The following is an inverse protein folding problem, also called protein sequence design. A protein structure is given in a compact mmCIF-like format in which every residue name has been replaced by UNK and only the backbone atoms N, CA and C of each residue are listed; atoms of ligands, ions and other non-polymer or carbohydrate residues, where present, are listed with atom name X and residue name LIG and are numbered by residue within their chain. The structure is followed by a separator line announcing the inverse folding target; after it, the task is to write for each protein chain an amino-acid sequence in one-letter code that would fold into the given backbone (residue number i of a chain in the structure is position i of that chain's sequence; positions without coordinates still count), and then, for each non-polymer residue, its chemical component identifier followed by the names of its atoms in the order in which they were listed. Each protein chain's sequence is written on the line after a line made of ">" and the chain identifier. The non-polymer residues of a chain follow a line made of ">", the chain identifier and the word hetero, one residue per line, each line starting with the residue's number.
data_IF_395731070147
#
_entry.id   IF_395731070147
#
_cell.length_a   1.000
_cell.length_b   1.000
_cell.length_c   1.000
_cell.angle_alpha   90.00
_cell.angle_beta   90.00
_cell.angle_gamma   90.00
#
_symmetry.space_group_name_H-M   'P 1'
#
loop_
_entity.id
_entity.type
_entity.pdbx_description
1 polymer ?
#
# COMPACT_ATOMS: atom_id res chain seq x y z
N UNK A 1 -10.80 11.17 22.64
CA UNK A 1 -10.20 9.51 22.96
C UNK A 1 -8.69 8.98 22.20
N UNK A 2 -8.07 8.27 23.30
CA UNK A 2 -7.43 7.39 22.75
C UNK A 2 -7.68 6.20 21.52
N UNK A 3 -7.26 6.32 20.52
CA UNK A 3 -7.74 5.16 19.52
C UNK A 3 -6.76 4.14 19.42
N UNK A 4 -6.80 2.51 19.92
CA UNK A 4 -6.07 1.52 19.37
C UNK A 4 -6.43 0.93 17.94
N UNK A 5 -4.96 0.98 17.61
CA UNK A 5 -5.58 0.42 15.65
C UNK A 5 -4.30 -0.58 15.95
N UNK A 6 -4.89 -1.64 15.47
CA UNK A 6 -3.90 -2.68 15.34
C UNK A 6 -3.88 -2.88 13.55
N UNK A 7 -2.22 -2.37 12.99
CA UNK A 7 -2.13 -2.41 11.94
C UNK A 7 -1.27 -3.67 11.72
N UNK A 8 -1.41 -4.32 10.74
CA UNK A 8 -0.74 -5.77 9.86
C UNK A 8 -0.28 -5.03 9.13
N UNK A 9 1.24 -5.66 8.43
CA UNK A 9 1.65 -5.43 7.61
C UNK A 9 2.47 -4.13 7.61
N UNK A 10 2.87 -3.46 8.61
CA UNK A 10 3.55 -2.06 9.33
C UNK A 10 4.73 -1.92 8.76
N UNK A 11 5.55 -3.04 8.63
CA UNK A 11 7.02 -3.02 7.89
C UNK A 11 6.92 -3.37 6.36
N UNK A 12 5.97 -3.22 6.09
CA UNK A 12 6.06 -3.10 4.45
C UNK A 12 5.94 -1.44 3.87
N UNK A 13 5.80 -1.52 2.31
CA UNK A 13 5.50 -0.40 1.94
C UNK A 13 4.90 0.98 2.41
N UNK A 14 3.37 -0.11 2.17
CA UNK A 14 2.17 1.06 2.58
C UNK A 14 2.28 1.29 4.02
N UNK A 15 2.32 -0.19 5.11
CA UNK A 15 2.36 0.11 6.31
C UNK A 15 3.44 0.78 6.97
N UNK A 16 4.83 1.14 6.78
CA UNK A 16 5.76 2.15 7.20
C UNK A 16 5.22 3.27 7.07
N UNK A 17 4.62 3.91 5.80
CA UNK A 17 4.09 5.34 5.43
C UNK A 17 3.06 5.58 6.18
N UNK A 18 2.15 4.37 6.48
CA UNK A 18 0.97 4.51 7.27
C UNK A 18 0.96 4.83 9.05
N UNK A 19 1.82 3.96 9.26
CA UNK A 19 2.64 4.14 10.93
C UNK A 19 3.13 5.34 11.02
N UNK A 20 3.84 5.82 10.47
CA UNK A 20 4.20 7.50 10.20
C UNK A 20 3.15 8.26 10.57
N UNK A 21 2.67 8.19 9.18
CA UNK A 21 1.84 9.52 9.61
C UNK A 21 0.50 8.92 10.63
N UNK A 22 -0.01 8.20 11.11
CA UNK A 22 -1.04 8.04 12.31
C UNK A 22 0.12 8.27 13.50
N UNK A 23 1.27 8.26 13.87
CA UNK A 23 2.23 8.40 14.69
C UNK A 23 1.92 10.16 15.13
N UNK A 24 1.88 11.32 13.67
CA UNK A 24 1.18 12.58 14.30
C UNK A 24 0.42 12.49 15.18
N UNK A 25 -0.42 11.76 15.03
CA UNK A 25 -1.53 11.93 16.31
C UNK A 25 -1.17 11.58 17.44
N UNK A 26 -0.95 12.30 18.73
CA UNK A 26 -0.45 11.50 19.56
C UNK A 26 -1.44 11.12 20.62
N UNK A 27 -2.68 10.97 19.87
CA UNK A 27 -4.46 9.96 20.23
C UNK A 27 -4.35 8.34 19.74
N UNK A 28 -3.67 8.18 19.14
CA UNK A 28 -2.88 6.90 18.31
C UNK A 28 -2.42 5.70 19.26
N UNK A 29 -2.30 5.03 19.22
CA UNK A 29 -1.75 3.75 19.90
C UNK A 29 -1.56 2.53 18.85
N UNK A 30 -0.67 1.95 18.44
CA UNK A 30 -0.51 0.97 17.06
C UNK A 30 0.07 -0.03 17.76
N UNK A 31 -0.95 -0.97 17.62
CA UNK A 31 -0.40 -2.69 18.38
C UNK A 31 -0.30 -2.92 16.46
N UNK A 32 1.05 -3.69 16.12
CA UNK A 32 1.48 -4.37 15.11
C UNK A 32 1.68 -5.64 15.13
N UNK A 33 0.88 -6.30 14.04
CA UNK A 33 1.23 -7.66 13.63
C UNK A 33 1.94 -7.76 12.06
N UNK A 34 3.56 -8.10 12.70
CA UNK A 34 4.60 -8.42 11.57
C UNK A 34 4.56 -10.08 11.34
N UNK A 35 4.79 -10.18 10.27
CA UNK A 35 5.31 -11.49 9.42
C UNK A 35 6.39 -11.94 10.40
N UNK A 36 5.89 -13.75 10.99
CA UNK A 36 6.85 -14.18 12.01
C UNK A 36 6.03 -13.60 13.41
N UNK A 37 5.81 -12.44 13.80
CA UNK A 37 5.17 -12.02 14.78
C UNK A 37 4.30 -13.35 15.67
N UNK A 38 4.31 -13.11 16.90
CA UNK A 38 3.10 -14.42 17.77
C UNK A 38 1.76 -13.93 17.61
N UNK A 39 1.38 -14.73 17.21
CA UNK A 39 -0.10 -14.45 17.45
C UNK A 39 -1.11 -14.54 18.37
N UNK A 40 -0.23 -15.11 19.51
CA UNK A 40 -1.04 -14.65 20.70
C UNK A 40 -0.68 -13.17 21.07
N UNK A 41 -0.14 -12.38 20.46
CA UNK A 41 -0.45 -10.75 20.52
C UNK A 41 -1.32 -10.44 20.34
N UNK A 42 -1.56 -11.04 18.86
CA UNK A 42 -3.30 -10.61 18.58
C UNK A 42 -4.34 -10.73 19.26
N UNK A 43 -4.07 -12.01 19.73
CA UNK A 43 -5.07 -12.52 20.47
C UNK A 43 -5.76 -11.53 21.70
N UNK A 44 -4.43 -11.12 22.60
CA UNK A 44 -4.20 -10.50 24.11
C UNK A 44 -4.81 -9.18 24.17
N UNK A 45 -4.77 -8.49 22.51
CA UNK A 45 -5.06 -7.22 22.80
C UNK A 45 -6.13 -6.90 21.51
N UNK A 46 -6.81 -7.65 21.02
CA UNK A 46 -7.77 -7.39 20.10
C UNK A 46 -9.14 -6.89 20.84
N UNK A 47 -9.52 -7.18 22.02
CA UNK A 47 -10.63 -6.68 22.45
C UNK A 47 -9.80 -5.13 23.01
N UNK A 48 -9.25 -4.51 22.58
CA UNK A 48 -8.94 -3.08 23.20
C UNK A 48 -8.59 -2.38 21.37
N UNK A 49 -8.98 -2.96 20.54
CA UNK A 49 -8.40 -2.27 19.28
C UNK A 49 -9.88 -2.13 19.11
N UNK A 50 -9.96 -0.58 18.54
CA UNK A 50 -10.83 0.05 17.61
C UNK A 50 -10.72 0.38 16.31
N UNK A 51 -9.85 0.00 15.58
CA UNK A 51 -9.80 -0.53 13.87
C UNK A 51 -8.84 -0.86 13.65
N UNK A 52 -9.22 -1.99 12.37
CA UNK A 52 -8.08 -2.59 11.80
C UNK A 52 -7.35 -2.31 10.41
N UNK A 53 -6.27 -2.15 10.18
CA UNK A 53 -5.78 -1.75 8.95
C UNK A 53 -4.99 -3.15 8.90
N UNK A 54 -5.61 -3.68 7.83
CA UNK A 54 -5.38 -5.05 7.56
C UNK A 54 -4.45 -5.32 5.94
N UNK A 55 -3.05 -4.43 6.23
CA UNK A 55 -2.04 -4.48 5.16
C UNK A 55 -1.33 -5.64 4.61
N UNK A 56 -1.21 -6.41 5.73
CA UNK A 56 -0.19 -7.75 5.19
C UNK A 56 -0.83 -8.60 4.20
N UNK A 57 0.30 -9.19 3.28
CA UNK A 57 -0.01 -9.84 2.42
C UNK A 57 0.85 -10.29 1.49
N UNK A 58 1.06 -11.49 0.85
CA UNK A 58 2.06 -11.56 -0.20
C UNK A 58 1.59 -10.95 -1.35
N UNK A 59 2.61 -10.55 -2.00
CA UNK A 59 2.95 -9.44 -3.15
C UNK A 59 4.06 -9.84 -4.30
N UNK A 60 4.82 -10.69 -3.64
CA UNK A 60 5.98 -11.05 -4.55
C UNK A 60 5.81 -12.07 -5.77
N UNK A 61 5.87 -11.72 -6.86
CA UNK A 61 5.53 -12.71 -8.09
C UNK A 61 5.96 -13.97 -8.11
N UNK A 62 7.18 -13.72 -7.77
CA UNK A 62 8.16 -15.18 -7.31
C UNK A 62 7.11 -16.03 -6.99
N UNK A 63 6.46 -15.46 -5.63
CA UNK A 63 5.92 -16.17 -4.46
C UNK A 63 5.33 -17.59 -4.93
N UNK A 64 5.23 -18.73 -4.49
CA UNK A 64 3.96 -19.96 -4.69
C UNK A 64 2.65 -19.56 -4.57
N UNK A 65 2.16 -20.54 -4.91
CA UNK A 65 0.99 -20.82 -4.49
C UNK A 65 0.38 -20.30 -3.53
N UNK A 66 0.88 -21.65 -2.35
CA UNK A 66 0.77 -21.89 -0.96
C UNK A 66 1.03 -20.25 -0.18
N UNK A 67 2.05 -19.56 -0.54
CA UNK A 67 2.26 -18.21 0.15
C UNK A 67 1.16 -17.43 -0.05
N UNK A 68 0.72 -17.38 -1.13
CA UNK A 68 -0.49 -16.76 -1.60
C UNK A 68 -1.10 -17.08 -0.71
N UNK A 69 -2.04 -18.75 -0.90
CA UNK A 69 -3.25 -18.68 0.03
C UNK A 69 -2.60 -18.45 1.49
N UNK A 70 -1.71 -18.58 2.14
CA UNK A 70 -1.08 -18.79 3.33
C UNK A 70 -1.43 -17.25 4.17
N UNK A 71 -1.11 -16.33 3.16
CA UNK A 71 -0.38 -14.74 3.75
C UNK A 71 -1.76 -14.24 3.63
N UNK A 72 -2.50 -14.38 2.37
CA UNK A 72 -3.81 -13.70 1.85
C UNK A 72 -4.67 -14.21 2.69
N UNK A 73 -5.13 -14.96 2.03
CA UNK A 73 -6.66 -15.75 2.08
C UNK A 73 -6.61 -16.24 3.90
N UNK A 74 -5.43 -17.14 4.78
CA UNK A 74 -5.88 -17.85 5.78
C UNK A 74 -5.54 -16.96 6.75
N UNK A 75 -4.61 -15.90 6.30
CA UNK A 75 -4.33 -15.04 7.37
C UNK A 75 -5.64 -13.92 7.49
N UNK A 76 -6.40 -13.40 6.92
CA UNK A 76 -7.71 -12.81 6.69
C UNK A 76 -8.36 -13.83 7.02
N UNK A 77 -8.72 -15.09 7.04
CA UNK A 77 -10.21 -15.90 7.88
C UNK A 77 -9.68 -15.78 9.66
N UNK A 78 -8.44 -15.74 9.62
CA UNK A 78 -7.79 -16.38 11.07
C UNK A 78 -8.33 -15.14 11.63
N UNK A 79 -8.47 -13.67 11.30
CA UNK A 79 -8.62 -12.23 12.08
C UNK A 79 -9.92 -12.91 12.24
N UNK A 80 -10.90 -12.84 11.04
CA UNK A 80 -12.21 -13.03 11.06
C UNK A 80 -12.98 -13.79 12.30
N UNK A 81 -12.10 -15.15 11.60
CA UNK A 81 -12.75 -16.11 12.87
C UNK A 81 -12.54 -15.29 14.71
N UNK A 82 -11.17 -15.22 14.83
CA UNK A 82 -10.73 -14.54 15.88
C UNK A 82 -11.77 -13.09 17.00
N UNK A 83 -12.40 -12.37 15.48
CA UNK A 83 -13.11 -11.52 16.02
C UNK A 83 -14.80 -11.85 16.44
N UNK A 84 -14.90 -13.01 15.41
CA UNK A 84 -16.21 -13.78 15.44
C UNK A 84 -16.42 -14.25 16.87
N UNK A 85 -15.31 -15.29 17.50
CA UNK A 85 -14.93 -16.03 18.79
C UNK A 85 -15.45 -14.86 19.41
N UNK A 86 -14.94 -13.80 19.70
CA UNK A 86 -14.87 -12.75 20.68
C UNK A 86 -16.05 -11.58 21.09
N UNK A 87 -16.67 -12.21 19.85
CA UNK A 87 -17.96 -11.37 19.15
C UNK A 87 -17.44 -10.11 19.16
N UNK A 88 -16.58 -9.70 18.43
CA UNK A 88 -16.27 -7.99 18.48
C UNK A 88 -16.94 -8.01 17.00
N UNK A 89 -17.15 -6.44 16.93
CA UNK A 89 -17.72 -5.36 15.68
C UNK A 89 -16.55 -4.60 15.49
N UNK A 90 -15.31 -4.99 14.74
CA UNK A 90 -14.16 -3.91 14.95
C UNK A 90 -14.15 -3.31 13.31
N UNK A 91 -13.95 -1.90 13.00
CA UNK A 91 -13.75 -1.82 11.23
C UNK A 91 -12.98 -2.12 10.66
N UNK A 92 -12.81 -2.66 9.54
CA UNK A 92 -11.22 -3.12 9.20
C UNK A 92 -11.50 -2.11 7.53
N UNK A 93 -10.18 -1.82 7.68
CA UNK A 93 -9.87 -1.43 6.52
C UNK A 93 -8.78 -2.11 5.43
N UNK A 94 -9.19 -2.73 4.55
CA UNK A 94 -8.42 -3.68 3.76
C UNK A 94 -8.05 -3.24 2.30
N UNK A 95 -6.33 -3.71 1.98
CA UNK A 95 -5.65 -3.23 0.83
C UNK A 95 -5.45 -4.20 0.08
N UNK A 96 -6.57 -3.87 -1.26
CA UNK A 96 -6.83 -4.85 -2.44
C UNK A 96 -6.16 -4.31 -3.47
N UNK A 97 -6.30 -4.79 -4.71
CA UNK A 97 -5.64 -4.56 -5.71
C UNK A 97 -6.70 -4.35 -7.43
N UNK A 98 -6.28 -3.87 -8.04
CA UNK A 98 -7.19 -3.23 -9.28
C UNK A 98 -6.91 -5.27 -9.79
N UNK A 99 -6.25 -5.59 -9.47
CA UNK A 99 -5.57 -7.36 -9.84
C UNK A 99 -6.99 -8.01 -9.48
N UNK A 100 -7.77 -8.20 -8.06
CA UNK A 100 -8.83 -8.74 -7.71
C UNK A 100 -10.18 -8.36 -8.64
N UNK A 101 -10.61 -7.12 -9.42
CA UNK A 101 -11.67 -7.41 -10.03
C UNK A 101 -11.43 -8.28 -10.85
N UNK A 102 -10.41 -8.47 -11.66
CA UNK A 102 -10.48 -9.55 -13.10
C UNK A 102 -9.10 -10.81 -12.34
N UNK A 103 -9.53 -11.65 -11.52
CA UNK A 103 -8.07 -12.15 -11.51
C UNK A 103 -7.68 -12.83 -12.91
N UNK A 104 -6.09 -12.92 -12.68
CA UNK A 104 -5.54 -13.79 -13.74
C UNK A 104 -3.94 -14.19 -13.38
N UNK A 105 -4.18 -14.05 -11.95
CA UNK A 105 -2.91 -15.15 -11.13
C UNK A 105 -3.38 -15.01 -9.56
N UNK A 106 -2.46 -16.09 -9.49
CA UNK A 106 -2.95 -16.39 -7.70
C UNK A 106 -2.98 -14.91 -6.79
N UNK A 107 -2.16 -13.84 -7.35
CA UNK A 107 -2.24 -12.76 -6.21
C UNK A 107 -3.53 -12.26 -6.54
N UNK A 108 -4.43 -12.16 -7.74
CA UNK A 108 -5.21 -11.26 -8.16
C UNK A 108 -6.50 -12.61 -7.29
N UNK A 109 -6.76 -13.65 -7.53
CA UNK A 109 -7.40 -14.63 -6.64
C UNK A 109 -7.41 -14.72 -5.78
N UNK A 110 -6.45 -14.34 -5.08
CA UNK A 110 -6.10 -14.74 -3.23
C UNK A 110 -7.02 -13.37 -2.36
N UNK A 111 -6.64 -12.38 -3.54
CA UNK A 111 -7.01 -10.77 -2.61
C UNK A 111 -8.64 -11.22 -3.13
N UNK A 112 -8.44 -11.09 -4.50
CA UNK A 112 -10.40 -11.62 -4.36
C UNK A 112 -11.19 -11.98 -3.38
N UNK A 113 -10.40 -13.54 -3.06
CA UNK A 113 -11.30 -14.55 -1.92
C UNK A 113 -11.10 -13.66 -0.67
N UNK A 114 -10.06 -12.99 -0.11
CA UNK A 114 -9.88 -12.17 1.17
C UNK A 114 -10.90 -11.06 0.80
N UNK A 115 -11.27 -10.40 -0.06
CA UNK A 115 -12.39 -9.49 -0.24
C UNK A 115 -13.52 -9.80 0.53
N UNK A 116 -14.48 -11.00 -0.18
CA UNK A 116 -15.11 -11.72 -0.03
C UNK A 116 -15.42 -11.84 1.44
N UNK A 117 -14.37 -12.60 1.71
CA UNK A 117 -14.50 -12.82 3.86
C UNK A 117 -14.59 -11.77 4.52
N UNK A 118 -14.09 -9.92 3.90
CA UNK A 118 -13.90 -9.02 4.55
C UNK A 118 -15.42 -8.30 4.80
N UNK A 119 -16.04 -8.69 3.54
CA UNK A 119 -17.33 -8.29 2.79
C UNK A 119 -18.39 -9.24 3.90
N UNK A 120 -18.21 -10.18 3.99
CA UNK A 120 -18.82 -10.87 4.45
C UNK A 120 -19.35 -10.68 6.06
N UNK A 121 -17.64 -10.86 6.57
CA UNK A 121 -18.06 -9.77 8.14
C UNK A 121 -18.27 -8.93 8.24
N UNK A 122 -18.22 -7.84 7.23
CA UNK A 122 -18.86 -6.37 7.75
C UNK A 122 -20.43 -6.72 7.45
N UNK A 123 -20.77 -7.35 6.36
CA UNK A 123 -22.39 -7.37 6.80
C UNK A 123 -23.02 -8.71 7.72
N UNK A 124 -22.77 -9.52 7.88
CA UNK A 124 -22.71 -10.31 9.52
C UNK A 124 -22.63 -9.38 10.45
N UNK A 125 -21.60 -8.65 10.95
CA UNK A 125 -21.67 -7.83 12.06
C UNK A 125 -22.48 -6.68 11.86
N UNK A 126 -22.42 -6.23 10.77
CA UNK A 126 -23.24 -5.10 10.73
C UNK A 126 -21.64 -3.51 10.89
N UNK A 127 -20.66 -4.04 10.75
CA UNK A 127 -19.52 -3.09 10.55
C UNK A 127 -18.75 -2.79 10.00
N UNK A 128 -18.71 -1.23 9.90
CA UNK A 128 -17.83 -0.79 8.34
C UNK A 128 -16.44 -1.58 8.03
N UNK A 129 -16.87 -1.65 6.52
CA UNK A 129 -15.27 -2.60 6.20
C UNK A 129 -15.19 -1.71 4.88
N UNK A 130 -13.65 -1.32 4.92
CA UNK A 130 -13.68 -0.18 3.50
C UNK A 130 -12.18 -1.30 3.16
N UNK A 131 -12.67 -1.31 1.46
CA UNK A 131 -11.83 -2.27 0.47
C UNK A 131 -11.45 -1.20 -0.05
N UNK A 132 -9.66 -1.08 -0.70
CA UNK A 132 -9.32 -0.47 -0.81
C UNK A 132 -8.38 -1.34 -2.45
N UNK A 133 -9.05 -1.11 -3.83
CA UNK A 133 -8.40 -1.61 -4.79
C UNK A 133 -7.62 -1.30 -5.74
N UNK A 134 -5.84 -0.64 -4.76
CA UNK A 134 -5.10 -0.01 -5.26
C UNK A 134 -4.35 -0.35 -6.68
N UNK A 135 -4.20 0.96 -7.48
CA UNK A 135 -3.87 0.53 -9.03
C UNK A 135 -2.04 0.36 -8.39
N UNK A 136 -1.16 0.49 -9.43
CA UNK A 136 0.26 0.82 -9.00
C UNK A 136 0.49 2.51 -8.29
N UNK A 137 1.42 1.40 -7.22
CA UNK A 137 1.72 2.28 -6.17
C UNK A 137 3.07 3.10 -6.14
N UNK A 138 3.70 4.04 -6.25
CA UNK A 138 4.85 4.20 -5.97
C UNK A 138 5.12 5.25 -5.11
N UNK A 139 6.24 5.82 -4.52
CA UNK A 139 6.83 6.67 -3.39
C UNK A 139 8.08 6.45 -3.05
N UNK A 140 8.55 7.39 -1.61
CA UNK A 140 9.70 6.68 -1.32
C UNK A 140 9.91 5.65 -0.24
N UNK A 141 11.09 4.82 -0.18
CA UNK A 141 10.97 3.67 0.30
C UNK A 141 10.31 2.47 0.08
N UNK A 142 10.13 2.45 -1.61
CA UNK A 142 9.54 1.22 -2.53
C UNK A 142 10.49 0.44 -2.58
N UNK A 143 10.92 -0.81 -2.57
CA UNK A 143 11.92 -1.75 -3.00
C UNK A 143 12.08 -1.59 -4.34
N UNK A 144 12.94 -1.46 -4.99
CA UNK A 144 13.18 -1.54 -6.21
C UNK A 144 13.06 -3.29 -6.80
N UNK A 145 13.50 -3.54 -8.03
CA UNK A 145 13.30 -5.09 -8.24
C UNK A 145 12.41 -6.09 -7.29
N UNK A 146 11.62 -5.57 -6.80
CA UNK A 146 10.49 -6.14 -6.29
C UNK A 146 9.15 -6.43 -7.05
N UNK A 147 8.30 -5.31 -6.95
CA UNK A 147 7.03 -5.27 -7.00
C UNK A 147 6.35 -4.05 -8.10
N UNK A 148 7.43 -2.80 -8.14
CA UNK A 148 7.00 -1.59 -8.68
C UNK A 148 8.13 -1.17 -9.67
N UNK A 149 7.59 -1.06 -10.83
CA UNK A 149 8.29 -0.56 -11.98
C UNK A 149 8.84 0.72 -11.53
N UNK A 150 8.13 1.50 -11.68
CA UNK A 150 9.27 2.87 -11.12
C UNK A 150 9.99 2.88 -10.67
N UNK A 151 9.88 1.96 -9.23
CA UNK A 151 11.18 2.25 -8.10
C UNK A 151 12.41 1.21 -8.51
N UNK A 152 12.07 0.50 -9.68
CA UNK A 152 13.15 -0.31 -9.89
C UNK A 152 13.62 0.92 -11.34
N UNK A 153 12.71 1.32 -12.04
CA UNK A 153 13.52 2.48 -12.73
C UNK A 153 13.96 3.45 -12.38
N UNK A 154 13.67 4.06 -11.40
CA UNK A 154 14.31 5.02 -10.41
C UNK A 154 15.54 4.63 -9.86
N UNK A 155 16.00 3.21 -9.46
CA UNK A 155 17.03 2.90 -9.15
C UNK A 155 18.21 2.62 -10.45
N UNK A 156 17.55 2.19 -11.66
CA UNK A 156 18.46 1.55 -12.33
C UNK A 156 18.82 2.95 -12.87
N UNK A 157 17.79 4.10 -12.94
CA UNK A 157 18.51 5.58 -13.38
C UNK A 157 19.17 6.51 -12.40
N UNK A 158 19.59 6.17 -11.42
CA UNK A 158 20.46 6.72 -10.89
C UNK A 158 21.61 5.59 -10.47
N UNK A 159 21.75 4.19 -10.99
CA UNK A 159 22.61 3.99 -10.99
C UNK A 159 23.41 3.63 -12.45
N UNK A 160 22.87 4.34 -13.03
CA UNK A 160 23.74 4.04 -14.94
C UNK A 160 23.45 3.01 -15.33
N UNK A 161 22.25 2.15 -15.08
CA UNK A 161 21.43 1.11 -15.38
C UNK A 161 20.13 1.15 -16.82
N UNK A 162 20.46 0.07 -17.48
CA UNK A 162 19.67 0.03 -18.26
C UNK A 162 18.10 0.13 -17.86
N UNK A 163 17.15 0.94 -18.50
CA UNK A 163 15.90 0.80 -18.45
C UNK A 163 15.35 0.29 -19.32
N UNK A 164 14.51 -0.82 -19.58
CA UNK A 164 13.97 -1.42 -20.52
C UNK A 164 12.83 -1.29 -20.07
N UNK A 165 11.94 -0.84 -21.86
CA UNK A 165 10.53 -0.68 -21.78
C UNK A 165 10.34 -1.80 -22.87
N UNK A 166 9.26 -2.58 -23.18
CA UNK A 166 8.96 -3.18 -24.29
C UNK A 166 8.06 -2.48 -25.04
N UNK A 167 7.05 -1.59 -24.56
CA UNK A 167 6.28 -0.52 -25.41
C UNK A 167 6.39 0.89 -24.48
N UNK A 168 6.46 2.10 -25.28
CA UNK A 168 6.44 3.46 -24.69
C UNK A 168 4.78 3.80 -24.16
N UNK A 169 3.92 3.35 -24.88
CA UNK A 169 2.42 3.52 -24.80
C UNK A 169 1.49 3.28 -24.32
N UNK A 170 2.09 2.30 -23.12
CA UNK A 170 1.05 1.43 -22.57
C UNK A 170 0.60 2.84 -21.77
N UNK A 171 -0.43 2.81 -21.29
CA UNK A 171 -0.49 3.70 -20.68
C UNK A 171 -0.55 2.90 -19.50
N UNK A 172 -0.40 3.65 -17.98
CA UNK A 172 -0.99 3.01 -16.54
C UNK A 172 -1.21 3.69 -15.86
N UNK A 173 -2.13 3.52 -14.31
CA UNK A 173 -2.40 4.18 -13.07
C UNK A 173 -1.86 3.94 -12.16
N UNK A 174 -1.10 4.99 -11.72
CA UNK A 174 -0.62 5.52 -10.42
C UNK A 174 -0.96 5.45 -9.28
N UNK A 175 -1.13 5.31 -8.16
CA UNK A 175 -0.99 6.18 -6.95
C UNK A 175 0.17 6.62 -6.07
N UNK A 176 0.17 7.77 -5.65
CA UNK A 176 1.46 8.44 -4.66
C UNK A 176 1.18 7.68 -3.36
N UNK A 177 2.21 7.20 -2.53
CA UNK A 177 1.77 6.08 -1.01
C UNK A 177 1.39 7.03 0.08
N UNK A 178 1.75 8.58 -0.31
CA UNK A 178 1.47 9.51 1.15
C UNK A 178 0.25 10.37 0.63
N UNK A 179 -0.65 9.96 -0.36
CA UNK A 179 -1.95 10.49 -0.39
C UNK A 179 -2.47 9.44 -0.36
N UNK A 180 -2.09 8.17 -0.36
CA UNK A 180 -3.28 6.49 0.07
C UNK A 180 -3.37 6.93 1.15
N UNK A 181 -1.99 6.78 2.40
CA UNK A 181 -1.81 6.91 3.45
C UNK A 181 -3.05 7.44 4.10
N UNK A 182 -2.96 9.42 3.51
CA UNK A 182 -3.25 10.60 4.14
C UNK A 182 -5.27 10.25 4.19
N UNK A 183 -5.68 9.46 3.00
CA UNK A 183 -6.64 8.64 2.57
C UNK A 183 -7.37 7.70 3.73
N UNK A 184 -6.57 6.77 4.10
CA UNK A 184 -6.50 5.82 5.04
C UNK A 184 -6.98 6.29 6.27
N UNK A 185 -6.11 7.23 6.69
CA UNK A 185 -6.03 7.84 7.89
C UNK A 185 -7.69 8.34 8.26
N UNK A 186 -8.41 9.41 6.78
CA UNK A 186 -10.12 9.49 7.36
C UNK A 186 -10.99 8.48 7.68
N UNK A 187 -10.51 7.08 7.16
CA UNK A 187 -11.53 6.04 7.59
C UNK A 187 -11.64 5.75 9.32
N UNK A 188 -10.57 5.79 9.92
CA UNK A 188 -10.73 6.49 11.20
C UNK A 188 -11.83 7.21 11.91
N UNK A 189 -12.14 8.21 11.40
CA UNK A 189 -13.55 8.94 11.58
C UNK A 189 -14.22 8.48 10.79
N UNK A 190 -15.49 7.81 11.26
CA UNK A 190 -16.12 7.13 9.94
C UNK A 190 -17.85 7.79 9.65
N UNK A 191 -17.27 8.81 10.31
CA UNK A 191 -18.36 10.22 10.06
C UNK A 191 -18.15 10.89 8.25
N UNK A 192 -16.93 10.58 8.17
CA UNK A 192 -16.23 11.06 7.09
C UNK A 192 -16.35 10.21 5.91
N UNK A 193 -16.38 8.95 6.03
CA UNK A 193 -16.76 8.03 4.59
C UNK A 193 -18.36 7.08 4.84
N UNK A 194 -18.89 7.48 3.86
CA UNK A 194 -20.51 7.00 3.59
C UNK A 194 -20.14 5.73 3.06
N UNK A 195 -19.21 5.64 1.73
CA UNK A 195 -19.30 4.69 1.27
C UNK A 195 -18.56 3.32 2.22
N UNK A 196 -19.85 1.85 2.25
CA UNK A 196 -18.80 0.68 2.17
C UNK A 196 -18.78 0.11 1.87
N UNK A 197 -17.46 -1.07 1.72
CA UNK A 197 -17.21 -1.74 0.76
C UNK A 197 -15.92 -1.87 -0.50
N UNK A 198 -16.33 -1.70 -1.47
CA UNK A 198 -15.34 -1.81 -2.86
C UNK A 198 -15.21 -0.05 -3.05
N UNK A 199 -13.76 0.43 -2.36
CA UNK A 199 -13.09 1.67 -2.73
C UNK A 199 -12.18 1.54 -3.81
N UNK A 200 -11.98 2.84 -4.62
CA UNK A 200 -11.10 3.26 -5.19
C UNK A 200 -10.10 4.35 -4.60
N UNK A 201 -8.78 4.51 -4.75
CA UNK A 201 -8.15 6.08 -3.92
C UNK A 201 -8.68 7.37 -5.18
N UNK A 202 -8.85 8.13 -4.63
CA UNK A 202 -9.60 9.59 -5.00
C UNK A 202 -8.43 10.35 -5.83
N UNK A 203 -7.38 9.80 -5.79
CA UNK A 203 -6.06 10.05 -6.47
C UNK A 203 -5.49 9.40 -6.91
N UNK A 204 -5.72 9.14 -8.82
CA UNK A 204 -4.77 8.25 -9.63
C UNK A 204 -4.43 9.03 -10.57
N UNK A 205 -3.14 9.04 -10.91
CA UNK A 205 -2.62 9.26 -12.07
C UNK A 205 -2.60 8.83 -13.09
N UNK A 206 -2.71 8.95 -14.53
CA UNK A 206 -2.52 8.69 -15.65
C UNK A 206 -1.31 9.13 -16.47
N UNK A 207 -0.49 7.87 -16.93
CA UNK A 207 0.69 8.14 -17.58
C UNK A 207 1.07 6.88 -18.52
N UNK A 208 1.94 7.43 -19.96
CA UNK A 208 2.59 6.21 -20.38
C UNK A 208 3.91 5.91 -19.57
N UNK A 209 4.03 4.87 -19.77
CA UNK A 209 5.87 3.87 -19.42
C UNK A 209 6.58 4.84 -20.11
N UNK A 210 6.36 5.48 -21.42
CA UNK A 210 7.36 6.13 -21.98
C UNK A 210 7.14 7.67 -21.28
N UNK A 211 6.52 8.33 -20.71
CA UNK A 211 6.56 9.77 -20.00
C UNK A 211 7.12 9.51 -18.68
N UNK A 212 6.63 8.05 -18.10
CA UNK A 212 7.99 7.79 -16.95
C UNK A 212 9.10 8.02 -17.01
N UNK A 213 9.60 7.54 -18.17
CA UNK A 213 11.14 7.38 -18.35
C UNK A 213 11.78 8.56 -18.69
N UNK A 214 10.69 9.57 -19.98
CA UNK A 214 11.81 10.62 -19.94
C UNK A 214 11.55 11.24 -18.86
N UNK A 215 10.79 11.44 -17.83
CA UNK A 215 11.14 12.55 -16.36
C UNK A 215 12.19 12.08 -15.92
N UNK A 216 12.21 10.55 -15.67
CA UNK A 216 13.68 10.48 -14.73
C UNK A 216 14.63 10.68 -15.67
N UNK A 217 15.13 10.36 -16.96
CA UNK A 217 15.96 11.10 -17.91
C UNK A 217 16.24 12.23 -17.40
N UNK A 218 15.27 13.26 -17.63
CA UNK A 218 15.29 14.71 -17.28
C UNK A 218 15.82 14.56 -15.87
N UNK A 219 14.83 14.51 -15.29
CA UNK A 219 15.45 14.07 -13.28
C UNK A 219 17.09 14.45 -13.31
N UNK A 220 17.54 13.26 -13.98
CA UNK A 220 19.02 12.85 -14.21
C UNK A 220 19.83 13.67 -14.15
N UNK A 221 19.63 14.35 -15.75
CA UNK A 221 20.09 15.29 -16.16
C UNK A 221 20.48 16.37 -15.49
N UNK A 222 19.31 16.85 -15.18
CA UNK A 222 18.74 18.25 -14.34
C UNK A 222 20.17 18.48 -12.82
N UNK A 223 19.69 17.37 -12.29
CA UNK A 223 20.50 16.46 -11.02
C UNK A 223 22.17 16.99 -11.13
N UNK A 224 22.59 16.28 -12.49
CA UNK A 224 23.83 16.01 -12.63
C UNK A 224 24.36 17.76 -13.38
N UNK A 225 23.13 18.74 -13.82
CA UNK A 225 23.55 19.75 -14.25
C UNK A 225 23.47 20.83 -13.30
N UNK A 226 22.85 20.48 -11.70
CA UNK A 226 22.65 21.55 -11.11
C UNK A 226 21.06 22.71 -11.59
N UNK A 227 20.20 21.75 -12.47
CA UNK A 227 19.15 22.68 -12.83
C UNK A 227 18.56 22.76 -12.46
N UNK A 228 17.28 23.55 -11.99
CA UNK A 228 16.78 23.62 -11.16
C UNK A 228 14.68 24.62 -12.10
N UNK A 229 14.21 23.45 -12.35
CA UNK A 229 13.07 23.65 -13.14
C UNK A 229 11.41 23.61 -12.11
N UNK A 230 10.64 24.54 -12.05
CA UNK A 230 9.29 24.68 -12.02
C UNK A 230 8.44 23.03 -12.81
N UNK A 231 8.13 22.22 -11.69
CA UNK A 231 7.45 21.21 -12.03
C UNK A 231 5.97 21.58 -12.04
N UNK A 232 5.11 21.79 -13.01
CA UNK A 232 3.28 22.04 -12.91
C UNK A 232 2.79 20.55 -13.18
N UNK A 233 2.96 19.61 -13.39
CA UNK A 233 2.60 18.49 -13.48
C UNK A 233 3.21 17.52 -11.67
N UNK A 234 1.29 17.34 -11.73
CA UNK A 234 1.60 16.63 -10.07
C UNK A 234 2.46 15.47 -9.82
N UNK A 235 1.78 14.57 -11.06
CA UNK A 235 2.41 13.25 -10.67
C UNK A 235 3.96 13.42 -10.95
N UNK A 236 4.43 14.44 -12.12
CA UNK A 236 5.93 14.55 -12.26
C UNK A 236 6.70 14.66 -10.80
N UNK A 237 5.82 15.59 -10.50
CA UNK A 237 6.17 16.39 -9.09
C UNK A 237 6.15 15.75 -8.04
N UNK A 238 5.47 14.61 -7.73
CA UNK A 238 5.63 13.41 -6.57
C UNK A 238 6.87 12.25 -6.98
N UNK A 239 6.60 12.50 -8.47
CA UNK A 239 7.70 11.05 -9.32
C UNK A 239 9.15 12.09 -8.53
N UNK A 240 9.29 13.36 -8.57
CA UNK A 240 10.89 13.75 -8.92
C UNK A 240 10.78 13.60 -7.19
N UNK A 241 10.05 13.98 -6.49
CA UNK A 241 10.44 13.75 -4.80
C UNK A 241 10.47 12.10 -5.09
N UNK A 242 10.02 11.49 -4.97
CA UNK A 242 10.29 10.09 -4.66
C UNK A 242 11.76 9.64 -5.25
N UNK A 243 12.53 10.10 -6.80
CA UNK A 243 13.68 9.81 -7.49
C UNK A 243 14.74 10.70 -6.64
N UNK A 244 14.52 12.23 -6.07
CA UNK A 244 15.47 12.44 -4.98
C UNK A 244 15.54 11.53 -3.75
N UNK A 245 14.40 10.93 -2.99
CA UNK A 245 14.69 10.24 -1.82
C UNK A 245 16.15 9.04 -2.42
N UNK A 246 15.43 8.41 -3.20
CA UNK A 246 16.92 7.66 -3.73
C UNK A 246 17.88 7.78 -3.73
N UNK A 247 17.81 8.85 -5.09
CA UNK A 247 19.17 9.72 -4.82
C UNK A 247 19.94 9.80 -3.83
N UNK A 248 19.51 10.70 -2.36
CA UNK A 248 19.81 10.86 -1.55
C UNK A 248 20.23 9.37 -0.80
N UNK A 249 19.01 8.35 -0.52
CA UNK A 249 20.03 7.21 -0.17
C UNK A 249 20.82 6.54 -0.71
N UNK A 250 21.42 6.85 -1.85
CA UNK A 250 22.07 5.67 -2.78
C UNK A 250 23.87 6.36 -2.28
N UNK A 251 23.39 7.81 -2.38
CA UNK A 251 25.08 8.66 -2.25
C UNK A 251 25.31 9.48 -0.97
N UNK A 252 24.36 9.37 -0.25
CA UNK A 252 25.31 10.31 1.42
C UNK A 252 25.21 8.75 2.14
N UNK A 253 25.08 8.06 2.16
CA UNK A 253 26.00 6.55 2.87
C UNK A 253 27.14 6.76 2.96
N UNK A 254 27.78 7.59 2.39
CA UNK A 254 28.95 7.42 2.42
C UNK A 254 30.24 8.82 3.62
#
# INVERSE_FOLDING_TARGET
>A
MLKNILLTGSRGFIGTHLKNELLKNSNTHIFEYIRGGTWSMVENSIEEIDFIYHLAGEVDPKSNHDSFVSNNINLTEKFIQLLEQKKLSIPILFTSSIHAKNPKNDYGTTKQKSEELILEYGYRNKVQTYIYRLPHLFGQNCKPNYNSVISTWIYNSINDLEIKVFDRNITMHYSYVKDIVKEFTQCLDSKNIKQQGYLEPSIIYETSLGEVVDFLEEFKYNIKNSKYEVIDNEFKAKLFTTYQDYYHTTHLKD
#
